data_IF_823992142382
#
_entry.id   IF_823992142382
#
_cell.length_a   1.000
_cell.length_b   1.000
_cell.length_c   1.000
_cell.angle_alpha   90.00
_cell.angle_beta   90.00
_cell.angle_gamma   90.00
#
_symmetry.space_group_name_H-M   'P 1'
#
loop_
_entity.id
_entity.type
_entity.pdbx_description
1 polymer ?
#
# COMPACT_ATOMS: atom_id res chain seq x y z
N UNK A 1 31.08 32.01 -8.13
CA UNK A 1 29.75 31.48 -8.46
C UNK A 1 29.79 29.34 -8.46
N UNK A 2 29.30 29.46 -7.10
CA UNK A 2 29.51 27.71 -6.97
C UNK A 2 28.56 27.15 -7.68
N UNK A 3 28.76 26.59 -8.83
CA UNK A 3 27.74 25.76 -9.31
C UNK A 3 27.50 24.15 -8.78
N UNK A 4 25.98 24.18 -7.92
CA UNK A 4 25.42 23.27 -7.40
C UNK A 4 25.12 21.61 -8.04
N UNK A 5 25.68 21.18 -8.36
CA UNK A 5 25.44 20.28 -8.79
C UNK A 5 24.12 18.93 -8.52
N UNK A 6 23.30 19.48 -8.83
CA UNK A 6 22.27 18.80 -7.86
C UNK A 6 22.35 17.51 -8.85
N UNK A 7 22.23 16.73 -8.12
CA UNK A 7 22.31 14.67 -8.45
C UNK A 7 21.03 14.64 -8.15
N UNK A 8 20.21 14.63 -9.56
CA UNK A 8 18.66 14.15 -9.44
C UNK A 8 18.86 12.50 -9.35
N UNK A 9 18.89 11.90 -7.89
CA UNK A 9 18.45 10.87 -7.51
C UNK A 9 16.51 10.75 -8.77
N UNK A 10 17.13 9.55 -9.74
CA UNK A 10 16.16 9.05 -10.08
C UNK A 10 15.84 8.28 -9.43
N UNK A 11 14.32 7.95 -8.63
CA UNK A 11 13.72 7.20 -8.08
C UNK A 11 13.23 6.39 -9.17
N UNK A 12 13.23 5.39 -9.12
CA UNK A 12 12.30 3.99 -10.10
C UNK A 12 11.02 4.34 -9.49
N UNK A 13 9.56 5.02 -10.42
CA UNK A 13 8.51 5.52 -10.00
C UNK A 13 7.91 3.91 -10.00
N UNK A 14 7.77 2.74 -8.99
CA UNK A 14 7.17 1.89 -8.53
C UNK A 14 5.79 2.42 -8.37
N UNK A 15 4.64 2.05 -9.65
CA UNK A 15 3.67 2.10 -9.32
C UNK A 15 2.79 1.26 -8.42
N UNK A 16 2.76 1.61 -7.21
CA UNK A 16 1.95 0.78 -5.99
C UNK A 16 0.76 0.00 -6.46
N UNK A 17 -0.55 0.05 -6.89
CA UNK A 17 -1.17 -0.19 -7.44
C UNK A 17 -1.43 -1.49 -8.40
N UNK A 18 -0.06 -0.87 -9.61
CA UNK A 18 -0.03 -1.93 -10.91
C UNK A 18 0.71 -3.01 -10.18
N UNK A 19 1.32 -2.90 -9.22
CA UNK A 19 2.42 -4.29 -8.78
C UNK A 19 1.34 -4.46 -7.97
N UNK A 20 -0.05 -4.34 -7.20
CA UNK A 20 -0.75 -5.00 -6.33
C UNK A 20 -1.70 -5.91 -7.10
N UNK A 21 -2.07 -5.16 -8.30
CA UNK A 21 -2.96 -5.92 -8.90
C UNK A 21 -2.29 -6.55 -9.85
N UNK A 22 -1.36 -6.85 -10.22
CA UNK A 22 -0.34 -8.27 -10.97
C UNK A 22 -0.17 -9.00 -9.84
N UNK A 23 0.37 -8.65 -8.52
CA UNK A 23 0.09 -9.94 -7.45
C UNK A 23 -1.12 -10.67 -7.18
N UNK A 24 -2.65 -10.05 -7.37
CA UNK A 24 -3.26 -10.26 -7.27
C UNK A 24 -3.99 -11.77 -8.64
N UNK A 25 -3.34 -10.93 -9.96
CA UNK A 25 -3.73 -11.77 -11.00
C UNK A 25 -2.62 -13.22 -10.58
N UNK A 26 -1.47 -13.08 -9.97
CA UNK A 26 -0.81 -13.98 -9.78
C UNK A 26 -1.24 -14.72 -8.66
N UNK A 27 -1.58 -14.92 -7.85
CA UNK A 27 -2.17 -15.71 -6.92
C UNK A 27 -3.28 -16.09 -6.98
N UNK A 28 -4.37 -15.63 -8.16
CA UNK A 28 -5.26 -16.65 -8.79
C UNK A 28 -5.00 -17.60 -9.46
N UNK A 29 -4.11 -17.15 -10.68
CA UNK A 29 -3.53 -18.24 -11.41
C UNK A 29 -2.72 -19.09 -10.82
N UNK A 30 -2.30 -19.41 -9.77
CA UNK A 30 -1.59 -19.90 -9.11
C UNK A 30 -1.79 -20.43 -8.25
N UNK A 31 -3.38 -20.29 -7.57
CA UNK A 31 -4.13 -20.70 -6.84
C UNK A 31 -3.31 -20.47 -5.38
N UNK A 32 -2.92 -19.45 -5.12
CA UNK A 32 -2.11 -19.17 -3.96
C UNK A 32 -2.99 -18.23 -3.19
N UNK A 33 -3.25 -18.20 -1.78
CA UNK A 33 -3.89 -17.04 -1.32
C UNK A 33 -2.81 -15.47 -1.42
N UNK A 34 -4.11 -14.85 -1.79
CA UNK A 34 -3.72 -12.95 -1.78
C UNK A 34 -3.04 -12.88 -0.54
N UNK A 35 -2.52 -12.12 -0.16
CA UNK A 35 -1.71 -11.54 1.00
C UNK A 35 -2.66 -10.59 1.50
N UNK A 36 -3.33 -9.77 1.38
CA UNK A 36 -4.83 -8.97 1.51
C UNK A 36 -6.03 -9.35 1.61
N UNK A 37 -6.27 -9.79 2.73
CA UNK A 37 -7.77 -10.64 3.12
C UNK A 37 -8.79 -9.71 2.90
N UNK A 38 -10.25 -10.14 3.16
CA UNK A 38 -11.52 -9.26 3.06
C UNK A 38 -11.33 -8.95 4.83
N UNK A 39 -11.30 -10.23 5.41
CA UNK A 39 -10.95 -10.17 7.04
C UNK A 39 -10.29 -8.89 7.26
N UNK A 40 -9.19 -8.68 6.75
CA UNK A 40 -8.24 -7.74 7.60
C UNK A 40 -9.03 -6.48 6.93
N UNK A 41 -9.62 -6.50 5.88
CA UNK A 41 -10.42 -5.18 5.73
C UNK A 41 -11.60 -4.65 6.60
N UNK A 42 -12.37 -5.67 7.35
CA UNK A 42 -13.36 -5.40 8.19
C UNK A 42 -12.40 -4.97 9.58
N UNK A 43 -11.56 -5.77 9.73
CA UNK A 43 -10.29 -5.23 11.03
C UNK A 43 -10.24 -3.94 10.95
N UNK A 44 -9.42 -3.76 10.01
CA UNK A 44 -8.91 -2.72 9.67
C UNK A 44 -10.07 -1.10 9.35
N UNK A 45 -11.33 -1.35 8.95
CA UNK A 45 -12.50 -0.71 9.49
C UNK A 45 -12.86 -0.66 11.38
N UNK A 46 -12.84 -1.51 11.94
CA UNK A 46 -13.23 -1.50 13.13
C UNK A 46 -12.52 -0.60 13.81
N UNK A 47 -10.98 -0.51 13.69
CA UNK A 47 -9.98 -0.24 14.07
C UNK A 47 -10.13 1.37 14.26
N UNK A 48 -10.66 2.23 12.48
CA UNK A 48 -11.22 2.94 12.39
C UNK A 48 -11.91 3.72 12.80
N UNK A 49 -12.91 2.93 13.24
CA UNK A 49 -13.99 3.50 14.34
C UNK A 49 -13.26 3.61 15.82
N UNK A 50 -12.56 2.55 16.22
CA UNK A 50 -12.05 3.14 17.41
C UNK A 50 -11.19 4.13 17.75
N UNK A 51 -10.33 4.33 16.55
CA UNK A 51 -9.51 5.67 16.36
C UNK A 51 -10.38 6.87 16.48
N UNK A 52 -11.49 6.96 16.18
CA UNK A 52 -12.60 7.76 15.87
C UNK A 52 -13.21 8.02 17.22
N UNK A 53 -13.89 7.00 17.95
CA UNK A 53 -14.17 7.40 19.19
C UNK A 53 -13.29 7.79 20.39
N UNK A 54 -12.00 7.44 19.72
CA UNK A 54 -11.30 7.92 20.95
C UNK A 54 -10.75 9.19 20.95
N UNK A 55 -10.64 9.79 19.73
CA UNK A 55 -10.19 11.23 19.40
C UNK A 55 -11.62 11.81 19.76
N UNK A 56 -12.52 11.72 19.66
CA UNK A 56 -14.19 12.50 20.00
C UNK A 56 -14.45 12.56 21.49
N UNK A 57 -13.53 11.75 22.39
CA UNK A 57 -13.53 11.95 23.91
C UNK A 57 -12.91 12.66 24.44
#
# INVERSE_FOLDING_TARGET
VQENIIEKVMVNKVEPLKVELQTFLECVSQKKPFPVTPEQAVENLALCERIREAVLR
#
